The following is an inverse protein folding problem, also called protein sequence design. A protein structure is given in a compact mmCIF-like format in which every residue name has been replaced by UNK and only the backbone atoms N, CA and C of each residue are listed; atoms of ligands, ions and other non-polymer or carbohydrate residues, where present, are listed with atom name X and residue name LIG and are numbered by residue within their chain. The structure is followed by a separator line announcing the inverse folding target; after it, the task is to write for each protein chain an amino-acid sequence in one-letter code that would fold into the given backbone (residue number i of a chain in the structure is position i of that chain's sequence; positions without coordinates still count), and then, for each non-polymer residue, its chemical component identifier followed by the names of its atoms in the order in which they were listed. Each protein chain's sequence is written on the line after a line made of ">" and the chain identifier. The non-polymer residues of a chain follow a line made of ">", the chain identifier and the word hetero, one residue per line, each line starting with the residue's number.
data_IF_034058206058
#
_entry.id   IF_034058206058
#
_cell.length_a   1.000
_cell.length_b   1.000
_cell.length_c   1.000
_cell.angle_alpha   90.00
_cell.angle_beta   90.00
_cell.angle_gamma   90.00
#
_symmetry.space_group_name_H-M   'P 1'
#
loop_
_entity.id
_entity.type
_entity.pdbx_description
1 polymer ?
#
# COMPACT_ATOMS: atom_id res chain seq x y z
N UNK A 1 -0.16 -26.31 15.09
CA UNK A 1 0.22 -26.13 13.95
C UNK A 1 1.54 -24.58 14.18
N UNK A 2 2.19 -24.60 13.38
CA UNK A 2 3.19 -23.56 13.33
C UNK A 2 2.22 -22.63 12.68
N UNK A 3 2.41 -21.14 13.54
CA UNK A 3 2.25 -19.91 12.76
C UNK A 3 2.66 -19.75 11.37
N UNK A 4 1.90 -19.29 10.25
CA UNK A 4 2.10 -18.72 8.94
C UNK A 4 2.51 -17.10 8.86
N UNK A 5 3.80 -16.69 8.80
CA UNK A 5 3.97 -15.18 8.27
C UNK A 5 3.03 -15.21 6.99
N UNK A 6 2.10 -14.19 7.01
CA UNK A 6 1.35 -13.81 5.85
C UNK A 6 1.77 -11.99 5.52
N UNK A 7 2.56 -11.66 4.45
CA UNK A 7 2.99 -10.40 4.10
C UNK A 7 1.72 -10.14 2.83
N UNK A 8 1.27 -8.68 2.90
CA UNK A 8 0.39 -7.92 1.99
C UNK A 8 1.07 -7.05 1.45
N UNK A 9 1.49 -7.01 0.01
CA UNK A 9 2.10 -5.82 -1.22
C UNK A 9 0.47 -5.01 -1.57
N UNK A 10 0.92 -3.55 -0.81
CA UNK A 10 -1.11 -2.73 -1.31
C UNK A 10 -0.70 -2.22 -2.40
N UNK A 11 0.38 -1.95 -3.30
CA UNK A 11 0.21 -1.09 -3.96
C UNK A 11 0.98 -1.37 -5.22
N UNK A 12 2.78 -1.76 -5.02
CA UNK A 12 3.17 -1.60 -5.67
C UNK A 12 3.71 -0.66 -6.65
N UNK A 13 4.86 -1.06 -8.04
CA UNK A 13 4.85 0.10 -8.59
C UNK A 13 4.53 -0.27 -10.01
N UNK A 14 4.23 -1.80 -10.58
CA UNK A 14 3.79 -1.68 -11.31
C UNK A 14 2.64 -1.69 -12.09
N UNK A 15 1.71 -2.23 -11.19
CA UNK A 15 0.17 -1.50 -11.69
C UNK A 15 -0.32 -0.57 -11.79
N UNK A 16 -1.82 -0.09 -12.76
CA UNK A 16 -1.81 1.20 -13.30
C UNK A 16 -3.24 1.29 -12.57
N UNK A 17 -3.85 2.12 -12.02
CA UNK A 17 -5.40 2.36 -12.33
C UNK A 17 -6.20 2.21 -13.86
N UNK A 18 -5.30 1.84 -14.92
CA UNK A 18 -5.90 1.46 -16.51
C UNK A 18 -6.01 0.10 -16.17
N UNK A 19 -5.07 -0.87 -15.23
CA UNK A 19 -5.20 -2.26 -15.20
C UNK A 19 -5.71 -2.60 -13.58
N UNK A 20 -6.54 -1.73 -12.21
CA UNK A 20 -7.18 -1.93 -11.21
C UNK A 20 -7.58 -0.31 -11.27
N UNK A 21 -8.86 -0.01 -11.42
CA UNK A 21 -9.44 1.39 -11.02
C UNK A 21 -9.19 1.83 -9.63
N UNK A 22 -9.37 0.51 -8.43
CA UNK A 22 -9.24 0.74 -7.20
C UNK A 22 -7.67 0.58 -6.42
N UNK A 23 -6.91 0.46 -6.97
CA UNK A 23 -5.56 0.35 -6.83
C UNK A 23 -4.96 1.61 -5.96
N UNK A 24 -4.92 1.53 -5.10
CA UNK A 24 -4.67 2.61 -3.96
C UNK A 24 -3.25 3.45 -4.14
N UNK A 25 -3.50 4.80 -4.10
CA UNK A 25 -2.66 5.49 -4.75
C UNK A 25 -2.55 6.45 -3.99
N UNK A 26 -3.35 7.28 -3.18
CA UNK A 26 -2.37 8.47 -2.03
C UNK A 26 -2.24 7.88 -0.72
N UNK A 27 -1.70 8.32 0.43
CA UNK A 27 -0.88 8.20 1.31
C UNK A 27 -2.36 7.38 1.92
N UNK A 28 -3.09 7.64 2.44
CA UNK A 28 -4.03 7.85 3.20
C UNK A 28 -4.92 6.12 2.43
N UNK A 29 -5.33 6.11 1.41
CA UNK A 29 -5.89 5.12 0.79
C UNK A 29 -4.66 3.74 1.30
N UNK A 30 -3.38 4.24 0.72
CA UNK A 30 -2.46 3.05 1.15
C UNK A 30 -2.63 2.45 2.56
N UNK A 31 -2.91 3.59 3.27
CA UNK A 31 -2.63 3.07 5.10
C UNK A 31 -3.80 2.85 5.91
N UNK A 32 -5.06 2.94 4.73
CA UNK A 32 -6.24 2.43 4.95
C UNK A 32 -6.29 0.99 4.68
N UNK A 33 -5.51 0.52 3.64
CA UNK A 33 -5.75 -0.29 3.02
C UNK A 33 -4.66 -1.75 3.72
N UNK A 34 -3.78 -0.70 4.27
CA UNK A 34 -2.58 -1.89 5.42
C UNK A 34 -3.39 -2.25 6.46
N UNK A 35 -4.56 -0.96 7.09
CA UNK A 35 -5.15 -1.63 8.33
C UNK A 35 -6.31 -2.90 8.16
N UNK A 36 -7.02 -2.80 6.72
CA UNK A 36 -7.68 -3.79 6.45
C UNK A 36 -7.32 -5.16 6.22
N UNK A 37 -5.64 -5.30 5.38
CA UNK A 37 -5.31 -6.21 5.51
C UNK A 37 -4.85 -6.95 6.93
N UNK A 38 -4.05 -5.73 7.66
CA UNK A 38 -3.99 -6.08 9.14
C UNK A 38 -4.75 -7.16 9.74
N UNK A 39 -6.24 -6.45 9.67
CA UNK A 39 -7.44 -7.01 10.39
C UNK A 39 -8.37 -8.39 9.74
N UNK A 40 -7.93 -8.10 8.42
CA UNK A 40 -8.04 -10.12 7.57
C UNK A 40 -7.05 -11.20 8.11
N UNK A 41 -5.79 -10.62 8.52
CA UNK A 41 -4.98 -11.35 9.08
C UNK A 41 -3.09 -11.31 8.80
N UNK A 42 -2.88 -10.27 7.66
CA UNK A 42 -1.48 -9.85 7.11
C UNK A 42 -0.72 -10.03 8.65
N UNK A 43 0.27 -10.34 8.45
CA UNK A 43 0.66 -10.02 9.97
C UNK A 43 2.23 -8.76 8.98
N UNK A 44 2.28 -9.04 8.24
CA UNK A 44 2.97 -7.58 7.81
C UNK A 44 2.52 -7.30 6.03
N UNK A 45 2.49 -5.08 6.01
CA UNK A 45 2.34 -4.37 5.06
C UNK A 45 3.78 -4.41 4.43
N UNK A 46 3.55 -4.46 3.11
CA UNK A 46 4.67 -4.19 1.98
C UNK A 46 4.00 -3.07 1.00
N UNK A 47 4.63 -2.14 1.61
CA UNK A 47 4.49 -1.14 1.06
C UNK A 47 5.46 -0.27 -0.13
N UNK A 48 4.62 0.73 -1.23
CA UNK A 48 5.43 1.24 -1.93
C UNK A 48 4.38 2.46 -1.67
N UNK A 49 4.88 3.74 -2.27
CA UNK A 49 4.38 5.04 -2.42
C UNK A 49 3.51 5.73 -3.75
N UNK A 50 3.09 6.26 -3.91
CA UNK A 50 3.10 6.83 -5.22
C UNK A 50 2.68 8.33 -5.01
N UNK A 51 2.48 9.14 -6.34
CA UNK A 51 2.67 10.35 -6.61
C UNK A 51 1.03 10.89 -6.15
N UNK A 52 0.36 11.38 -5.06
CA UNK A 52 -1.01 11.39 -5.10
C UNK A 52 -1.90 11.93 -5.75
N UNK A 53 -1.03 12.65 -7.15
CA UNK A 53 -1.99 13.85 -7.83
C UNK A 53 -1.74 12.72 -9.35
N UNK A 54 -0.68 12.17 -9.66
CA UNK A 54 -0.70 11.40 -11.36
C UNK A 54 -0.64 9.96 -11.03
N UNK A 55 -0.58 9.30 -9.80
CA UNK A 55 -0.85 7.85 -9.53
C UNK A 55 0.91 6.97 -10.06
N UNK A 56 2.04 7.81 -10.64
CA UNK A 56 3.07 7.73 -10.81
C UNK A 56 3.91 6.92 -9.64
N UNK A 57 4.50 6.47 -10.05
CA UNK A 57 5.41 5.82 -8.94
C UNK A 57 6.15 6.58 -7.90
N UNK A 58 6.48 6.63 -7.00
CA UNK A 58 6.90 7.62 -6.09
C UNK A 58 7.82 7.02 -4.60
N UNK A 59 9.17 8.13 -4.99
CA UNK A 59 10.06 7.63 -4.01
C UNK A 59 10.17 8.56 -2.53
N UNK A 60 9.32 10.13 -2.89
CA UNK A 60 9.52 10.97 -1.73
C UNK A 60 9.20 10.47 -0.17
N UNK A 61 10.27 10.92 0.39
CA UNK A 61 9.71 10.38 1.68
C UNK A 61 8.79 11.09 2.52
N UNK A 62 8.44 11.93 2.56
CA UNK A 62 6.58 12.47 2.91
C UNK A 62 5.82 11.87 2.46
N UNK A 63 5.56 11.00 1.56
CA UNK A 63 4.71 10.23 1.43
C UNK A 63 4.44 8.93 2.05
N UNK A 64 5.90 8.18 2.06
CA UNK A 64 6.10 7.44 3.06
C UNK A 64 6.00 7.44 4.33
N UNK A 65 6.19 8.89 4.79
CA UNK A 65 5.89 9.27 6.49
C UNK A 65 4.43 9.17 6.61
N UNK A 66 3.39 9.84 5.82
CA UNK A 66 2.11 10.04 5.72
C UNK A 66 1.58 8.25 5.92
N UNK A 67 2.08 7.88 5.02
CA UNK A 67 1.72 6.50 5.25
C UNK A 67 1.76 5.53 6.70
N UNK A 68 2.34 5.98 6.99
CA UNK A 68 3.20 5.24 8.40
C UNK A 68 3.06 5.91 9.67
N UNK A 69 2.50 7.22 9.91
CA UNK A 69 2.22 8.01 11.41
C UNK A 69 0.88 7.67 11.67
#
# INVERSE_FOLDING_TARGET
>A
MKPTILSCAITGSFTTREHNKTLPVTPDQIAKDCIIAAEAGAAICHIHVRDPDTGAVSMELDHYREVVQ
#
